data_IF_316208566234
#
_entry.id   IF_316208566234
#
_cell.length_a   1.000
_cell.length_b   1.000
_cell.length_c   1.000
_cell.angle_alpha   90.00
_cell.angle_beta   90.00
_cell.angle_gamma   90.00
#
_symmetry.space_group_name_H-M   'P 1'
#
loop_
_entity.id
_entity.type
_entity.pdbx_description
1 polymer ?
#
# COMPACT_ATOMS: atom_id res chain seq x y z
N UNK A 1 61.89 -4.04 -8.40
CA UNK A 1 60.99 -3.71 -8.79
C UNK A 1 59.84 -4.74 -9.11
N UNK A 2 58.75 -4.85 -8.11
CA UNK A 2 57.54 -5.60 -8.13
C UNK A 2 56.50 -5.07 -8.84
N UNK A 3 56.47 -5.38 -9.94
CA UNK A 3 54.51 -4.69 -10.68
C UNK A 3 53.78 -5.46 -9.88
N UNK A 4 52.93 -4.72 -9.00
CA UNK A 4 51.36 -5.43 -8.85
C UNK A 4 50.27 -5.32 -9.82
N UNK A 5 49.97 -6.41 -10.55
CA UNK A 5 48.56 -6.10 -11.50
C UNK A 5 47.20 -5.61 -10.90
N UNK A 6 47.28 -4.61 -11.10
CA UNK A 6 45.72 -3.93 -10.83
C UNK A 6 44.50 -5.08 -11.24
N UNK A 7 44.09 -5.85 -10.36
CA UNK A 7 43.07 -6.79 -11.00
C UNK A 7 41.75 -5.74 -11.59
N UNK A 8 41.60 -6.08 -12.50
CA UNK A 8 40.05 -4.87 -13.29
C UNK A 8 38.94 -5.55 -12.30
N UNK A 9 38.11 -3.95 -11.99
CA UNK A 9 36.77 -4.25 -10.93
C UNK A 9 36.15 -3.88 -11.96
N UNK A 10 35.20 -5.43 -12.99
CA UNK A 10 34.25 -5.51 -13.19
C UNK A 10 32.96 -4.80 -12.67
N UNK A 11 32.54 -3.69 -12.87
CA UNK A 11 31.33 -3.11 -12.48
C UNK A 11 30.02 -4.17 -13.53
N UNK A 12 29.24 -4.36 -12.86
CA UNK A 12 28.16 -4.90 -13.77
C UNK A 12 27.25 -3.61 -13.58
N UNK A 13 27.58 -2.92 -15.05
CA UNK A 13 26.30 -1.78 -14.89
C UNK A 13 25.06 -2.56 -15.31
N UNK A 14 24.22 -2.78 -14.01
CA UNK A 14 22.54 -3.27 -14.18
C UNK A 14 22.17 -1.96 -15.02
N UNK A 15 22.13 -2.19 -16.46
CA UNK A 15 20.92 -1.30 -17.03
C UNK A 15 19.56 -1.62 -16.27
N UNK A 16 19.11 -0.48 -15.86
CA UNK A 16 17.55 -0.64 -15.55
C UNK A 16 16.99 0.33 -16.62
N UNK A 17 15.70 -0.74 -16.79
CA UNK A 17 14.85 0.00 -17.49
C UNK A 17 14.31 1.31 -17.48
N UNK A 18 13.21 2.18 -18.40
CA UNK A 18 12.92 3.51 -18.19
C UNK A 18 11.89 3.21 -16.93
N UNK A 19 12.32 4.24 -16.03
CA UNK A 19 11.14 4.53 -14.72
C UNK A 19 9.40 4.12 -14.93
N UNK A 20 8.76 3.65 -14.60
CA UNK A 20 7.90 3.00 -14.25
C UNK A 20 6.45 4.46 -14.97
N UNK A 21 6.09 4.56 -15.94
CA UNK A 21 5.47 5.63 -15.94
C UNK A 21 4.17 6.45 -14.63
N UNK A 22 4.20 5.02 -14.05
CA UNK A 22 2.67 5.18 -12.87
C UNK A 22 3.27 5.19 -11.61
N UNK A 23 4.29 4.90 -11.39
CA UNK A 23 4.92 4.87 -10.05
C UNK A 23 5.82 6.30 -9.73
N UNK A 24 5.93 6.41 -8.55
CA UNK A 24 6.95 7.22 -7.59
C UNK A 24 8.01 6.69 -6.93
N UNK A 25 8.90 7.30 -7.00
CA UNK A 25 10.18 7.11 -6.64
C UNK A 25 10.32 7.68 -4.90
N UNK A 26 10.44 6.47 -4.19
CA UNK A 26 10.21 6.95 -2.80
C UNK A 26 11.82 6.34 -2.35
N UNK A 27 12.70 7.53 -2.10
CA UNK A 27 13.91 7.50 -1.49
C UNK A 27 14.19 6.55 -0.23
N UNK A 28 15.64 5.54 -0.35
CA UNK A 28 16.02 5.19 0.69
C UNK A 28 16.19 6.41 1.77
N UNK A 29 15.67 5.60 3.47
CA UNK A 29 16.08 6.39 4.19
C UNK A 29 15.31 6.11 5.63
N UNK A 30 16.04 6.74 6.82
CA UNK A 30 14.72 6.91 7.89
C UNK A 30 13.86 7.72 7.53
N UNK A 31 13.02 6.98 8.43
CA UNK A 31 11.07 7.13 8.67
C UNK A 31 10.73 7.26 9.76
N UNK A 32 10.38 7.95 10.64
CA UNK A 32 9.21 7.71 12.19
C UNK A 32 8.21 6.70 11.60
N UNK A 33 7.68 5.78 12.05
CA UNK A 33 6.38 5.01 12.45
C UNK A 33 5.69 4.53 13.62
N UNK A 34 4.63 5.48 13.65
CA UNK A 34 3.47 5.22 14.42
C UNK A 34 2.75 6.29 15.01
N UNK A 35 1.97 6.69 15.86
CA UNK A 35 1.52 7.68 15.96
C UNK A 35 2.13 9.04 16.81
N UNK A 36 2.82 9.77 16.29
CA UNK A 36 3.67 10.75 16.53
C UNK A 36 2.56 11.78 17.07
N UNK A 37 1.34 12.29 16.91
CA UNK A 37 0.34 13.37 17.58
C UNK A 37 0.34 12.75 19.39
N UNK A 38 -0.71 13.28 19.69
CA UNK A 38 -1.26 13.11 20.39
C UNK A 38 -1.20 11.02 21.17
N UNK A 39 -0.90 10.68 22.00
CA UNK A 39 -0.87 9.31 22.58
C UNK A 39 -2.49 8.59 22.44
N UNK A 40 -3.32 9.77 23.14
CA UNK A 40 -4.55 9.27 23.31
C UNK A 40 -5.62 9.22 22.24
N UNK A 41 -5.45 9.70 21.21
CA UNK A 41 -6.21 9.97 19.93
C UNK A 41 -6.36 8.42 19.07
N UNK A 42 -5.08 7.64 19.06
CA UNK A 42 -4.88 6.74 18.06
C UNK A 42 -5.36 5.33 18.54
N UNK A 43 -4.71 4.38 18.35
CA UNK A 43 -5.16 2.66 19.05
C UNK A 43 -3.57 2.61 19.10
N UNK A 44 -3.77 1.73 20.45
CA UNK A 44 -2.59 1.13 21.08
C UNK A 44 -1.20 0.30 20.05
N UNK A 45 -1.88 -0.48 18.95
CA UNK A 45 -1.39 -1.00 18.25
C UNK A 45 -0.41 0.35 17.30
N UNK A 46 -0.49 1.63 17.13
CA UNK A 46 0.29 2.32 16.75
C UNK A 46 1.51 2.94 17.35
N UNK A 47 1.48 2.36 18.55
CA UNK A 47 2.39 2.65 20.17
C UNK A 47 3.52 1.58 19.74
N UNK A 48 5.02 1.25 20.30
CA UNK A 48 5.92 2.64 20.36
C UNK A 48 5.90 3.76 18.97
N UNK A 49 6.00 4.68 18.81
CA UNK A 49 6.74 5.69 17.73
C UNK A 49 8.28 4.97 17.22
N UNK A 50 8.69 4.22 16.59
CA UNK A 50 9.68 4.21 16.33
C UNK A 50 10.60 4.46 15.02
N UNK A 51 11.89 4.98 15.18
CA UNK A 51 12.23 5.23 13.59
C UNK A 51 12.83 3.71 12.87
N UNK A 52 12.43 3.58 11.26
CA UNK A 52 12.42 2.43 10.75
C UNK A 52 13.23 2.90 9.05
N UNK A 53 14.28 2.24 8.64
CA UNK A 53 14.94 2.71 7.72
C UNK A 53 14.17 1.47 6.57
N UNK A 54 13.99 2.32 5.69
CA UNK A 54 13.16 1.49 4.48
C UNK A 54 13.64 1.54 2.82
N UNK A 55 14.70 1.02 2.31
CA UNK A 55 15.57 0.61 1.00
C UNK A 55 14.23 1.69 0.14
N UNK A 56 15.15 2.34 -0.96
CA UNK A 56 13.93 2.71 -1.84
C UNK A 56 13.16 1.92 -2.69
N UNK A 57 12.18 2.03 -3.25
CA UNK A 57 11.34 1.38 -3.72
C UNK A 57 10.49 2.47 -4.74
N UNK A 58 9.76 2.38 -5.95
CA UNK A 58 8.81 2.54 -6.97
C UNK A 58 7.53 2.30 -6.28
N UNK A 59 6.64 3.08 -5.74
CA UNK A 59 5.11 3.12 -5.42
C UNK A 59 4.23 3.27 -6.68
N UNK A 60 2.91 2.34 -6.75
CA UNK A 60 2.04 3.08 -7.63
C UNK A 60 1.22 4.14 -7.13
N UNK A 61 1.40 5.18 -8.02
CA UNK A 61 1.16 6.96 -8.08
C UNK A 61 -0.16 6.50 -7.38
N UNK A 62 -1.33 5.66 -7.59
CA UNK A 62 -2.68 5.42 -7.32
C UNK A 62 -3.30 4.56 -6.62
N UNK A 63 -4.05 4.14 -6.25
CA UNK A 63 -4.83 2.76 -6.18
C UNK A 63 -4.89 2.24 -7.28
N UNK A 64 -4.81 0.65 -7.16
CA UNK A 64 -4.81 0.22 -8.65
C UNK A 64 -6.77 0.09 -8.97
N UNK A 65 -6.49 0.69 -10.10
CA UNK A 65 -7.81 0.93 -10.73
C UNK A 65 -8.56 -0.21 -11.37
N UNK A 66 -10.15 -0.04 -11.08
CA UNK A 66 -10.52 -1.57 -12.19
C UNK A 66 -9.91 -1.70 -13.08
N UNK A 67 -9.80 -0.20 -14.62
CA UNK A 67 -9.42 -0.99 -15.42
C UNK A 67 -8.47 -1.76 -15.80
N UNK A 68 -6.97 -1.42 -15.10
CA UNK A 68 -6.09 -2.02 -15.00
C UNK A 68 -5.81 -3.22 -13.89
N UNK A 69 -7.02 -3.50 -13.15
CA UNK A 69 -6.83 -5.11 -12.65
C UNK A 69 -7.88 -5.94 -13.63
N UNK A 70 -8.71 -5.54 -14.63
CA UNK A 70 -9.21 -6.54 -15.67
C UNK A 70 -8.08 -6.57 -16.74
N UNK A 71 -7.40 -5.42 -17.26
CA UNK A 71 -6.33 -5.98 -17.72
C UNK A 71 -5.40 -6.73 -17.76
N UNK A 72 -4.63 -6.15 -16.59
CA UNK A 72 -4.02 -7.44 -15.82
C UNK A 72 -4.85 -8.86 -15.59
N UNK A 73 -5.70 -9.07 -15.00
CA UNK A 73 -6.41 -10.72 -14.88
C UNK A 73 -7.03 -10.96 -15.80
N UNK A 74 -7.08 -10.16 -17.07
CA UNK A 74 -7.53 -11.13 -18.59
C UNK A 74 -6.10 -11.34 -19.00
N UNK A 75 -5.04 -11.14 -18.52
CA UNK A 75 -3.68 -11.46 -19.43
C UNK A 75 -3.58 -12.93 -17.99
N UNK A 76 -3.43 -12.27 -16.76
CA UNK A 76 -3.59 -13.65 -15.66
C UNK A 76 -4.69 -14.84 -16.36
N UNK A 77 -5.67 -15.01 -16.55
CA UNK A 77 -6.44 -15.99 -16.72
C UNK A 77 -5.83 -16.92 -18.02
N UNK A 78 -5.22 -16.06 -18.58
CA UNK A 78 -5.48 -16.64 -20.13
C UNK A 78 -3.61 -17.95 -19.89
N UNK A 79 -2.81 -17.88 -18.52
CA UNK A 79 -1.82 -17.86 -18.27
C UNK A 79 -1.84 -18.87 -17.24
N UNK A 80 -3.28 -19.38 -16.77
CA UNK A 80 -3.15 -20.37 -15.81
C UNK A 80 -3.51 -19.76 -14.58
N UNK A 81 -3.78 -18.62 -14.03
CA UNK A 81 -3.44 -17.55 -12.80
C UNK A 81 -5.31 -17.87 -12.23
N UNK A 82 -5.45 -18.10 -10.97
CA UNK A 82 -6.74 -18.56 -10.49
C UNK A 82 -7.35 -17.55 -9.08
N UNK A 83 -8.21 -16.44 -9.47
CA UNK A 83 -8.62 -15.64 -8.33
C UNK A 83 -9.69 -16.20 -7.72
N UNK A 84 -9.92 -15.90 -6.30
CA UNK A 84 -10.97 -16.04 -5.15
C UNK A 84 -12.35 -15.33 -5.77
N UNK A 85 -11.83 -14.17 -5.98
CA UNK A 85 -12.74 -12.55 -6.59
C UNK A 85 -12.64 -12.19 -8.24
N UNK A 86 -13.73 -11.59 -8.19
CA UNK A 86 -13.40 -10.90 -9.40
C UNK A 86 -12.74 -9.50 -9.47
N UNK A 87 -13.09 -9.15 -8.25
CA UNK A 87 -12.42 -8.06 -8.29
C UNK A 87 -14.51 -6.92 -8.94
N UNK A 88 -14.16 -5.70 -8.09
CA UNK A 88 -15.65 -4.99 -8.55
C UNK A 88 -15.20 -3.61 -8.20
N UNK A 89 -15.66 -2.20 -9.19
CA UNK A 89 -15.30 -1.12 -8.30
C UNK A 89 -16.88 -0.65 -9.34
N UNK A 90 -17.19 0.91 -9.01
CA UNK A 90 -18.18 1.37 -9.51
C UNK A 90 -18.09 2.36 -10.92
N UNK A 91 -16.96 1.96 -11.18
CA UNK A 91 -16.62 2.72 -12.77
C UNK A 91 -14.97 2.47 -13.14
N UNK A 92 -14.55 2.34 -14.36
CA UNK A 92 -13.18 2.13 -15.22
C UNK A 92 -11.58 2.49 -13.83
N UNK A 93 -12.41 4.17 -13.74
CA UNK A 93 -11.33 4.55 -13.21
C UNK A 93 -11.42 4.86 -11.34
N UNK A 94 -12.10 4.17 -10.62
CA UNK A 94 -12.47 3.76 -9.52
C UNK A 94 -11.33 2.32 -8.77
N UNK A 95 -10.83 2.49 -7.84
CA UNK A 95 -10.21 1.42 -7.27
C UNK A 95 -10.73 0.30 -7.14
N UNK A 96 -10.18 -0.93 -8.14
CA UNK A 96 -10.91 -2.08 -7.32
C UNK A 96 -11.10 -2.55 -6.05
N UNK A 97 -11.79 -3.17 -5.72
CA UNK A 97 -12.58 -3.60 -4.58
C UNK A 97 -12.90 -4.46 -4.45
N UNK A 98 -13.27 -5.59 -3.23
CA UNK A 98 -13.92 -6.91 -3.19
C UNK A 98 -12.68 -8.02 -3.97
N UNK A 99 -11.25 -7.36 -3.35
CA UNK A 99 -10.20 -8.32 -3.46
C UNK A 99 -9.28 -8.31 -2.43
N UNK A 100 -9.43 -10.18 -2.44
CA UNK A 100 -8.97 -10.73 -0.81
C UNK A 100 -7.33 -10.66 -1.04
N UNK A 101 -6.33 -10.46 -0.29
CA UNK A 101 -4.85 -10.61 -0.20
C UNK A 101 -4.06 -11.47 -0.85
N UNK A 102 -5.22 -12.83 -0.64
CA UNK A 102 -4.52 -13.45 -2.11
C UNK A 102 -4.89 -12.91 -3.45
N UNK A 103 -5.77 -12.61 -3.64
CA UNK A 103 -6.20 -12.13 -5.20
C UNK A 103 -5.06 -11.15 -5.49
N UNK A 104 -4.65 -10.79 -4.55
CA UNK A 104 -3.29 -8.99 -4.88
C UNK A 104 -2.11 -9.82 -5.48
N UNK A 105 -1.64 -10.56 -4.61
CA UNK A 105 -0.76 -11.79 -4.38
C UNK A 105 -0.52 -12.30 -5.70
N UNK A 106 -1.19 -12.68 -6.45
CA UNK A 106 -1.57 -13.73 -7.59
C UNK A 106 -1.53 -12.45 -8.06
N UNK A 107 -2.29 -11.34 -8.60
CA UNK A 107 -2.52 -10.25 -9.60
C UNK A 107 -0.73 -9.66 -10.06
N UNK A 108 -0.29 -9.64 -8.54
CA UNK A 108 1.25 -8.58 -8.51
C UNK A 108 2.15 -9.48 -9.40
N UNK A 109 2.07 -10.69 -9.67
CA UNK A 109 2.51 -12.00 -10.02
C UNK A 109 2.81 -11.93 -11.33
N UNK A 110 1.46 -11.79 -11.90
CA UNK A 110 0.61 -11.60 -13.29
C UNK A 110 1.20 -10.26 -13.54
N UNK A 111 1.00 -8.93 -12.70
CA UNK A 111 1.49 -7.82 -13.45
C UNK A 111 3.10 -7.97 -13.65
N UNK A 112 3.86 -8.61 -12.51
CA UNK A 112 5.33 -8.38 -12.96
C UNK A 112 5.57 -9.87 -14.72
N UNK A 113 4.85 -11.07 -14.39
CA UNK A 113 4.98 -10.95 -15.75
C UNK A 113 4.76 -10.27 -17.10
N UNK A 114 3.38 -9.36 -17.35
CA UNK A 114 3.29 -8.97 -18.21
C UNK A 114 3.74 -7.99 -18.59
N UNK A 115 4.55 -6.95 -17.53
CA UNK A 115 5.45 -6.28 -18.16
C UNK A 115 6.84 -6.87 -17.96
N UNK A 116 7.33 -8.16 -18.05
CA UNK A 116 8.30 -8.40 -18.46
C UNK A 116 9.35 -8.51 -17.01
N UNK A 117 8.79 -8.34 -15.96
CA UNK A 117 9.61 -8.65 -14.21
C UNK A 117 9.71 -9.89 -13.84
N UNK A 118 10.67 -9.85 -12.80
CA UNK A 118 10.60 -11.06 -11.99
C UNK A 118 9.31 -11.08 -10.94
N UNK A 119 8.75 -12.20 -11.07
CA UNK A 119 7.53 -12.43 -9.88
C UNK A 119 7.86 -12.36 -8.37
N UNK A 120 7.88 -11.52 -7.35
CA UNK A 120 8.40 -11.62 -6.14
C UNK A 120 7.28 -12.60 -5.24
N UNK A 121 6.44 -13.53 -5.71
CA UNK A 121 5.35 -14.79 -4.97
C UNK A 121 5.91 -15.99 -4.99
N UNK A 122 6.57 -16.75 -4.66
CA UNK A 122 7.24 -17.91 -5.40
C UNK A 122 6.35 -19.17 -3.83
N UNK A 123 6.17 -20.48 -4.15
CA UNK A 123 5.58 -21.55 -3.80
C UNK A 123 6.93 -21.99 -2.95
N UNK A 124 6.84 -23.05 -1.85
CA UNK A 124 7.79 -23.22 -1.37
C UNK A 124 8.52 -24.36 -2.47
N UNK A 125 8.17 -24.93 -2.96
CA UNK A 125 9.23 -25.15 -4.46
C UNK A 125 9.92 -24.48 -4.99
N UNK A 126 9.62 -23.42 -5.34
CA UNK A 126 10.27 -22.41 -6.08
C UNK A 126 9.64 -21.61 -7.32
N UNK A 127 8.07 -22.62 -7.08
CA UNK A 127 7.08 -21.80 -8.63
C UNK A 127 6.53 -20.75 -8.52
N UNK A 128 6.62 -20.33 -9.30
CA UNK A 128 5.62 -18.77 -8.82
C UNK A 128 4.42 -19.33 -8.78
N UNK A 129 3.84 -18.30 -7.33
CA UNK A 129 2.66 -18.47 -6.80
C UNK A 129 1.51 -17.88 -8.07
N UNK A 130 0.47 -18.83 -8.51
CA UNK A 130 -0.53 -18.38 -9.68
C UNK A 130 -1.96 -18.63 -9.13
N UNK A 131 -2.49 -19.71 -8.21
CA UNK A 131 -3.87 -20.07 -7.47
C UNK A 131 -3.64 -20.61 -6.53
N UNK A 132 -4.66 -20.32 -5.57
CA UNK A 132 -5.05 -20.93 -3.86
C UNK A 132 -4.74 -19.88 -2.91
N UNK A 133 -4.84 -20.61 -1.98
CA UNK A 133 -3.70 -19.92 -0.56
C UNK A 133 -2.10 -19.74 -1.05
N UNK A 134 -1.81 -18.87 -0.60
CA UNK A 134 0.13 -18.65 -0.42
C UNK A 134 0.21 -19.21 0.82
N UNK A 135 0.96 -19.94 0.77
CA UNK A 135 2.04 -20.37 1.74
C UNK A 135 3.18 -20.60 1.51
N UNK A 136 3.81 -19.97 0.61
CA UNK A 136 5.21 -19.51 0.30
C UNK A 136 5.56 -18.11 0.94
N UNK A 137 7.35 -17.57 0.03
CA UNK A 137 7.30 -16.62 0.18
C UNK A 137 7.53 -15.19 -0.75
N UNK A 138 7.94 -14.07 -0.36
CA UNK A 138 8.42 -12.91 -1.07
C UNK A 138 10.11 -13.26 -1.34
N UNK A 139 10.16 -13.20 -2.65
CA UNK A 139 11.66 -12.74 -3.39
C UNK A 139 11.85 -11.52 -3.16
N UNK A 140 12.55 -10.97 -2.35
CA UNK A 140 13.24 -9.30 -1.73
C UNK A 140 13.80 -8.95 -2.81
N UNK A 141 14.26 -9.97 -3.64
CA UNK A 141 15.33 -9.31 -4.58
C UNK A 141 15.32 -9.57 -6.30
N UNK A 142 14.26 -10.08 -6.20
CA UNK A 142 13.64 -9.85 -7.57
C UNK A 142 12.73 -8.47 -7.70
N UNK A 143 12.29 -8.04 -9.01
CA UNK A 143 12.63 -6.49 -9.20
C UNK A 143 11.09 -6.42 -9.88
N UNK A 144 10.30 -7.37 -9.89
CA UNK A 144 8.66 -7.19 -9.88
C UNK A 144 7.93 -6.58 -9.00
N UNK A 145 6.79 -6.67 -9.11
CA UNK A 145 5.53 -5.79 -8.45
C UNK A 145 5.05 -6.81 -7.04
N UNK A 146 4.83 -6.20 -6.13
CA UNK A 146 4.44 -6.42 -4.60
C UNK A 146 3.44 -5.99 -4.05
N UNK A 147 3.01 -6.38 -2.89
CA UNK A 147 2.33 -5.23 -1.87
C UNK A 147 3.84 -4.65 -1.22
N UNK A 148 3.15 -3.36 -0.80
CA UNK A 148 4.27 -2.44 0.00
C UNK A 148 4.24 -3.45 1.64
N UNK A 149 5.34 -3.02 2.04
CA UNK A 149 5.32 -3.67 3.76
C UNK A 149 4.38 -2.55 4.11
N UNK A 150 4.66 -3.16 5.46
CA UNK A 150 3.62 -1.54 6.48
C UNK A 150 4.53 -0.51 6.79
N UNK A 151 5.74 -0.54 6.63
CA UNK A 151 6.53 0.50 7.16
C UNK A 151 6.63 1.24 5.39
N UNK A 152 6.75 0.26 4.64
CA UNK A 152 7.12 1.31 3.15
C UNK A 152 5.99 1.93 2.98
N UNK A 153 4.53 1.68 3.21
CA UNK A 153 3.16 2.15 2.90
C UNK A 153 3.42 3.35 3.95
N UNK A 154 3.41 3.54 5.41
CA UNK A 154 3.53 4.38 6.03
C UNK A 154 4.63 5.38 5.57
N UNK A 155 5.94 5.27 5.47
CA UNK A 155 6.75 6.32 4.86
C UNK A 155 6.22 7.14 3.63
N UNK A 156 5.61 6.34 2.39
CA UNK A 156 4.70 7.00 1.46
C UNK A 156 3.80 7.72 1.52
N UNK A 157 3.25 7.53 2.71
CA UNK A 157 1.83 7.99 3.33
C UNK A 157 2.11 9.27 3.39
N UNK A 158 3.49 9.32 4.48
CA UNK A 158 4.01 10.61 5.28
C UNK A 158 4.52 11.79 4.11
N UNK A 159 4.76 11.34 2.66
CA UNK A 159 5.14 12.41 2.03
C UNK A 159 6.25 13.05 2.32
N UNK A 160 7.31 12.10 2.81
CA UNK A 160 8.80 13.10 3.35
C UNK A 160 8.35 14.27 4.96
N UNK A 161 7.53 13.65 5.31
CA UNK A 161 7.15 14.66 6.65
C UNK A 161 7.02 13.75 7.78
N UNK A 162 7.57 14.24 8.81
CA UNK A 162 7.59 13.33 10.04
C UNK A 162 6.42 14.00 11.05
N UNK A 163 5.63 13.11 12.11
CA UNK A 163 4.93 13.39 13.02
C UNK A 163 3.83 14.38 12.78
N UNK A 164 3.48 14.04 11.28
CA UNK A 164 1.95 14.30 10.89
C UNK A 164 0.99 13.21 10.96
N UNK A 165 -0.19 13.91 11.30
CA UNK A 165 -1.42 12.98 11.27
C UNK A 165 -1.89 12.16 10.14
N UNK A 166 -1.93 13.45 9.04
CA UNK A 166 -2.21 13.16 7.33
C UNK A 166 -1.32 13.77 6.35
N UNK A 167 -1.83 12.72 5.24
CA UNK A 167 -0.78 13.26 4.26
C UNK A 167 -0.40 13.74 3.70
N UNK A 168 -0.73 15.04 3.59
CA UNK A 168 -0.40 16.64 4.03
C UNK A 168 0.25 17.16 4.82
N UNK A 169 0.14 19.02 4.83
CA UNK A 169 1.41 19.27 5.33
C UNK A 169 0.19 20.06 6.74
N UNK A 170 -0.87 19.84 6.25
CA UNK A 170 -1.89 19.84 7.99
C UNK A 170 -2.26 18.94 8.73
N UNK A 171 -2.55 19.59 9.76
CA UNK A 171 -3.23 18.44 10.85
C UNK A 171 -4.35 18.25 10.57
N UNK A 172 -5.29 18.93 10.24
CA UNK A 172 -7.14 18.79 9.89
C UNK A 172 -7.50 17.72 8.87
N UNK A 173 -8.47 16.98 8.08
CA UNK A 173 -9.06 17.03 7.36
C UNK A 173 -10.31 17.27 7.18
N UNK A 174 -10.49 16.99 5.67
CA UNK A 174 -12.00 17.84 5.40
C UNK A 174 -12.58 16.92 3.92
N UNK A 175 -13.42 16.96 3.44
CA UNK A 175 -13.79 16.32 1.86
C UNK A 175 -13.30 17.09 0.75
N UNK A 176 -12.61 18.19 0.97
CA UNK A 176 -11.43 18.68 -0.24
C UNK A 176 -10.34 17.73 -0.57
N UNK A 177 -9.37 17.13 0.61
CA UNK A 177 -8.58 16.52 0.89
C UNK A 177 -8.82 14.79 0.48
N UNK A 178 -9.81 14.53 1.08
CA UNK A 178 -9.86 13.29 1.22
C UNK A 178 -11.64 12.66 0.95
N UNK A 179 -11.36 11.17 0.44
CA UNK A 179 -13.16 10.80 0.42
C UNK A 179 -13.04 9.85 1.40
N UNK A 180 -13.87 10.14 2.58
CA UNK A 180 -14.55 9.84 3.56
C UNK A 180 -15.10 9.70 4.45
N UNK A 181 -16.17 9.33 5.58
CA UNK A 181 -16.85 9.58 6.14
C UNK A 181 -16.82 10.43 6.87
N UNK A 182 -17.28 11.96 7.00
CA UNK A 182 -16.76 13.03 8.33
C UNK A 182 -17.23 13.07 9.18
N UNK A 183 -16.85 13.10 10.42
CA UNK A 183 -17.93 13.05 11.23
C UNK A 183 -17.00 14.50 12.78
N UNK A 184 -17.19 15.87 12.08
CA UNK A 184 -16.86 16.87 12.74
C UNK A 184 -17.20 17.27 13.90
N UNK A 185 -18.44 16.96 14.17
CA UNK A 185 -18.97 16.47 15.57
C UNK A 185 -18.13 16.03 16.55
N UNK A 186 -16.97 14.86 15.87
CA UNK A 186 -17.00 14.01 17.14
C UNK A 186 -15.12 14.01 16.76
N UNK A 187 -14.45 14.44 16.19
CA UNK A 187 -12.60 14.75 16.02
C UNK A 187 -12.84 16.02 15.39
N UNK A 188 -12.19 16.97 16.66
CA UNK A 188 -11.83 18.72 16.14
C UNK A 188 -10.71 18.83 14.93
N UNK A 189 -9.98 17.56 14.59
CA UNK A 189 -9.25 18.19 13.76
C UNK A 189 -9.93 17.42 12.35
N UNK A 190 -11.26 17.20 11.76
CA UNK A 190 -11.99 17.10 11.05
C UNK A 190 -12.72 18.28 11.08
N UNK A 191 -12.71 18.70 10.01
CA UNK A 191 -13.46 19.95 9.18
C UNK A 191 -14.16 20.24 8.48
N UNK A 192 -14.42 19.20 8.24
CA UNK A 192 -15.64 19.67 7.02
C UNK A 192 -17.07 19.75 7.20
N UNK A 193 -17.54 20.60 6.32
CA UNK A 193 -18.85 21.48 7.07
C UNK A 193 -19.82 20.34 7.35
N UNK A 194 -20.14 19.45 7.51
CA UNK A 194 -21.15 18.11 6.96
C UNK A 194 -20.83 16.70 7.52
N UNK A 195 -21.42 16.00 8.52
CA UNK A 195 -21.11 15.03 9.15
C UNK A 195 -21.54 13.54 8.66
N UNK A 196 -20.86 13.14 6.97
CA UNK A 196 -21.66 12.24 6.13
C UNK A 196 -20.52 11.99 5.07
N UNK A 197 -21.03 10.95 4.24
CA UNK A 197 -19.97 10.76 3.32
C UNK A 197 -19.41 11.70 2.73
N UNK A 198 -18.66 11.89 1.04
CA UNK A 198 -18.33 12.53 0.66
C UNK A 198 -19.12 13.48 -0.49
N UNK A 199 -19.69 14.80 -0.44
CA UNK A 199 -21.72 14.96 -1.24
C UNK A 199 -20.96 14.39 -2.65
N UNK A 200 -19.94 14.49 -3.45
CA UNK A 200 -19.41 14.73 -4.70
C UNK A 200 -19.95 12.82 -5.40
N UNK A 201 -19.50 12.14 -4.03
CA UNK A 201 -19.71 10.43 -4.30
C UNK A 201 -20.47 10.17 -3.76
N UNK A 202 -21.76 10.38 -2.56
CA UNK A 202 -22.53 9.89 -2.23
C UNK A 202 -23.62 9.86 -3.15
N UNK A 203 -23.63 9.23 -4.12
CA UNK A 203 -24.41 8.77 -5.62
C UNK A 203 -25.15 7.00 -5.47
N UNK A 204 -25.84 7.11 -4.34
CA UNK A 204 -26.42 5.59 -4.43
C UNK A 204 -26.36 4.79 -5.76
N UNK A 205 -26.29 3.65 -5.77
CA UNK A 205 -25.82 2.76 -4.05
C UNK A 205 -24.38 2.67 -4.40
N UNK A 206 -24.34 2.24 -3.07
CA UNK A 206 -22.85 2.09 -1.90
C UNK A 206 -22.48 1.16 -3.14
N UNK A 207 -20.91 1.46 -3.14
CA UNK A 207 -20.01 2.30 -2.24
C UNK A 207 -19.60 3.33 -2.88
N UNK A 208 -19.16 4.06 -2.09
CA UNK A 208 -18.98 5.77 -2.42
C UNK A 208 -17.64 6.34 -2.82
N UNK A 209 -16.97 5.13 -3.79
CA UNK A 209 -15.99 5.42 -4.16
C UNK A 209 -15.62 6.69 -4.74
N UNK A 210 -14.07 7.47 -4.55
CA UNK A 210 -14.18 8.10 -5.88
C UNK A 210 -13.18 7.52 -6.90
N UNK A 211 -12.72 8.52 -8.29
CA UNK A 211 -12.04 8.04 -9.32
C UNK A 211 -10.89 8.23 -8.68
N UNK A 212 -9.59 7.17 -8.86
CA UNK A 212 -8.76 7.76 -8.42
C UNK A 212 -7.84 8.28 -8.81
N UNK A 213 -6.75 9.09 -7.68
CA UNK A 213 -6.49 10.52 -8.14
C UNK A 213 -7.28 11.54 -7.99
N UNK A 214 -8.44 11.55 -7.78
CA UNK A 214 -9.46 12.93 -7.62
C UNK A 214 -8.89 13.52 -6.57
N UNK A 215 -7.99 13.51 -5.15
CA UNK A 215 -7.06 14.76 -4.75
C UNK A 215 -6.10 15.20 -4.88
N UNK A 216 -5.47 16.03 -4.17
CA UNK A 216 -4.47 16.36 -4.53
C UNK A 216 -3.10 15.09 -3.97
N UNK A 217 -2.08 15.56 -4.67
CA UNK A 217 -0.85 14.51 -4.12
C UNK A 217 -0.19 15.21 -3.18
N UNK A 218 0.24 13.98 -2.33
CA UNK A 218 1.27 13.80 -1.02
C UNK A 218 2.38 14.65 -1.29
N UNK A 219 3.47 14.97 -0.39
CA UNK A 219 4.81 15.70 -0.77
C UNK A 219 5.75 14.89 -1.73
N UNK A 220 5.52 13.28 -1.65
CA UNK A 220 5.88 12.50 -2.87
C UNK A 220 5.54 11.99 -4.23
N UNK A 221 4.02 12.77 -4.14
CA UNK A 221 3.37 12.78 -5.71
C UNK A 221 2.29 11.53 -5.41
N UNK A 222 1.94 10.88 -4.25
CA UNK A 222 1.06 9.75 -4.04
C UNK A 222 -0.24 10.16 -3.83
N UNK A 223 -1.53 9.74 -4.71
CA UNK A 223 -2.92 9.81 -4.02
C UNK A 223 -3.43 9.20 -3.64
N UNK A 224 -4.33 9.79 -3.14
CA UNK A 224 -5.16 8.97 -1.75
C UNK A 224 -4.97 7.75 -0.86
N UNK A 225 -3.70 8.66 -0.20
CA UNK A 225 -3.37 7.96 1.04
C UNK A 225 -4.48 7.70 1.71
N UNK A 226 -4.60 8.18 1.74
CA UNK A 226 -6.12 8.46 3.18
C UNK A 226 -7.59 8.44 2.44
N UNK A 227 -8.36 7.58 3.26
CA UNK A 227 -9.67 7.79 2.50
C UNK A 227 -9.97 6.86 1.11
N UNK A 228 -11.09 6.44 0.52
CA UNK A 228 -11.56 6.20 -0.85
C UNK A 228 -11.54 4.60 -0.52
N UNK A 229 -10.30 3.58 -0.39
CA UNK A 229 -10.07 2.24 -0.14
C UNK A 229 -9.12 1.93 0.76
N UNK A 230 -9.23 0.99 1.90
CA UNK A 230 -7.98 0.78 3.11
C UNK A 230 -7.07 -0.17 1.67
N UNK A 231 -5.69 -0.70 1.98
CA UNK A 231 -5.08 -0.86 1.16
C UNK A 231 -4.64 -2.14 2.01
N UNK A 232 -4.25 -3.28 1.17
CA UNK A 232 -3.28 -4.29 1.29
C UNK A 232 -1.90 -3.64 1.71
N UNK A 233 -1.53 -4.52 3.15
CA UNK A 233 -0.19 -4.41 3.24
C UNK A 233 0.32 -5.84 2.94
N UNK A 234 1.98 -6.21 2.90
CA UNK A 234 2.52 -7.45 2.75
C UNK A 234 2.51 -7.96 4.18
N UNK A 235 2.57 -7.24 5.32
CA UNK A 235 2.63 -7.94 7.15
C UNK A 235 1.85 -8.27 7.66
N UNK A 236 1.77 -9.43 7.95
CA UNK A 236 0.82 -9.73 9.75
C UNK A 236 0.94 -8.89 10.86
N UNK A 237 -0.62 -8.72 10.56
CA UNK A 237 -1.02 -7.93 11.62
C UNK A 237 -0.32 -8.23 13.12
N UNK A 238 0.21 -7.91 14.24
CA UNK A 238 0.32 -7.72 15.90
C UNK A 238 0.46 -6.47 16.04
N UNK A 239 -0.44 -6.15 17.39
CA UNK A 239 -0.59 -5.02 17.79
C UNK A 239 0.78 -4.68 18.39
N UNK A 240 1.26 -5.48 19.24
CA UNK A 240 2.71 -5.64 20.02
C UNK A 240 4.03 -5.40 18.31
N UNK A 241 3.82 -5.13 17.71
CA UNK A 241 5.27 -5.42 17.02
C UNK A 241 6.04 -4.43 16.80
N UNK A 242 5.76 -3.10 16.82
CA UNK A 242 6.05 -1.85 17.45
C UNK A 242 7.01 -1.89 17.90
N UNK A 243 6.86 -2.48 18.96
CA UNK A 243 7.86 -2.52 20.33
C UNK A 243 8.99 -3.72 20.17
N UNK A 244 9.11 -4.13 19.46
CA UNK A 244 10.29 -5.45 18.79
C UNK A 244 10.31 -4.83 17.28
N UNK A 245 9.94 -4.14 16.30
CA UNK A 245 9.95 -4.26 15.03
C UNK A 245 11.64 -4.31 14.63
N UNK A 246 12.71 -4.93 13.77
CA UNK A 246 13.64 -4.37 13.13
C UNK A 246 13.64 -3.00 12.32
N UNK A 247 14.73 -2.34 13.19
CA UNK A 247 14.95 -0.89 12.28
C UNK A 247 14.96 -0.90 11.20
N UNK A 248 15.81 -2.08 10.15
CA UNK A 248 15.59 -2.29 8.81
C UNK A 248 14.95 -2.91 8.12
N UNK A 249 13.94 -2.42 6.93
CA UNK A 249 13.16 -3.35 6.22
C UNK A 249 12.31 -4.13 7.41
N UNK A 250 11.84 -3.37 8.20
CA UNK A 250 10.69 -4.39 8.78
C UNK A 250 9.97 -4.81 7.73
N UNK A 251 9.30 -6.44 8.04
CA UNK A 251 8.38 -7.28 7.11
C UNK A 251 6.78 -7.69 7.95
N UNK A 252 6.57 -7.16 9.37
CA UNK A 252 5.72 -7.36 9.88
C UNK A 252 6.24 -8.67 10.63
N UNK A 253 5.94 -9.46 11.63
CA UNK A 253 5.68 -10.91 11.77
C UNK A 253 5.92 -12.39 11.44
N UNK A 254 6.73 -12.92 11.18
CA UNK A 254 6.50 -14.14 10.44
C UNK A 254 5.20 -14.87 10.37
N UNK A 255 4.22 -14.74 11.08
CA UNK A 255 2.69 -15.59 11.02
C UNK A 255 1.92 -14.95 12.19
N UNK A 256 0.78 -14.86 11.17
CA UNK A 256 -0.44 -14.30 12.26
C UNK A 256 -1.97 -14.58 11.41
N UNK A 257 -3.28 -14.00 12.30
CA UNK A 257 -4.31 -14.40 11.43
C UNK A 257 -4.89 -13.32 10.52
N UNK A 258 -4.35 -12.41 10.91
CA UNK A 258 -5.02 -10.95 9.80
C UNK A 258 -3.74 -10.38 8.89
N UNK A 259 -3.85 -10.09 8.27
CA UNK A 259 -2.94 -9.10 7.29
C UNK A 259 -3.40 -7.73 7.62
N UNK A 260 -2.17 -6.51 7.40
CA UNK A 260 -2.27 -5.32 7.60
C UNK A 260 -3.02 -4.12 6.55
N UNK A 261 -4.02 -3.88 6.31
CA UNK A 261 -4.34 -2.57 5.84
C UNK A 261 -4.21 -1.43 6.08
N UNK A 262 -4.06 -0.53 5.81
CA UNK A 262 -3.77 0.65 5.95
C UNK A 262 -4.70 2.00 4.94
N UNK A 263 -4.49 3.20 5.37
CA UNK A 263 -4.92 4.43 4.37
C UNK A 263 -6.72 4.74 4.69
N UNK A 264 -7.74 3.92 5.18
CA UNK A 264 -8.96 4.08 5.79
C UNK A 264 -9.82 3.73 4.30
N UNK A 265 -10.97 3.73 4.38
CA UNK A 265 -11.82 3.78 3.00
C UNK A 265 -12.89 5.18 3.57
N UNK A 266 -13.52 4.87 2.66
CA UNK A 266 -14.72 6.02 1.86
C UNK A 266 -15.90 5.96 3.06
N UNK A 267 -15.61 4.52 3.89
CA UNK A 267 -16.73 4.40 4.87
C UNK A 267 -16.34 4.73 6.26
N UNK A 268 -15.11 4.70 6.71
CA UNK A 268 -14.41 5.30 7.79
C UNK A 268 -14.44 6.80 8.08
N UNK A 269 -14.36 6.92 9.79
CA UNK A 269 -14.33 8.35 10.11
C UNK A 269 -12.64 8.87 9.76
N UNK A 270 -12.51 10.00 10.31
CA UNK A 270 -11.06 10.61 10.12
C UNK A 270 -10.33 10.14 10.84
N UNK A 271 -10.57 9.20 12.16
CA UNK A 271 -9.90 8.53 12.83
C UNK A 271 -9.26 7.44 11.87
N UNK A 272 -9.71 7.28 11.04
CA UNK A 272 -9.11 5.92 10.63
C UNK A 272 -8.18 6.50 9.23
N UNK A 273 -8.43 6.86 8.72
CA UNK A 273 -7.43 8.22 7.68
C UNK A 273 -5.96 9.03 8.57
N UNK A 274 -6.30 8.54 9.54
CA UNK A 274 -4.84 9.10 10.44
C UNK A 274 -3.72 8.17 9.75
N UNK A 275 -2.20 8.75 9.08
CA UNK A 275 -1.08 7.98 8.50
C UNK A 275 -1.20 7.03 9.54
N UNK A 276 -0.89 6.79 10.97
CA UNK A 276 -0.39 6.28 11.55
C UNK A 276 -1.43 5.08 11.68
N UNK A 277 -2.96 4.78 11.53
CA UNK A 277 -3.84 4.30 12.05
C UNK A 277 -3.60 2.69 11.13
N UNK A 278 -3.92 1.65 12.24
CA UNK A 278 -3.58 0.26 11.53
C UNK A 278 -4.62 -0.39 11.65
N UNK A 279 -5.54 -0.98 10.38
CA UNK A 279 -6.04 -1.71 9.92
C UNK A 279 -5.48 -3.53 10.01
N UNK A 280 -6.69 -4.12 10.14
CA UNK A 280 -6.25 -5.69 10.19
C UNK A 280 -7.45 -6.50 9.74
N UNK A 281 -7.50 -7.19 8.56
CA UNK A 281 -8.66 -8.14 8.16
C UNK A 281 -7.64 -9.11 7.47
N UNK A 282 -8.71 -10.40 7.78
CA UNK A 282 -8.54 -12.02 7.25
C UNK A 282 -8.05 -11.57 6.12
N UNK A 283 -6.62 -12.35 5.66
CA UNK A 283 -6.26 -12.86 4.36
C UNK A 283 -7.47 -12.88 3.11
N UNK A 284 -8.16 -13.65 3.28
CA UNK A 284 -9.69 -13.91 2.88
C UNK A 284 -10.83 -12.83 2.83
N UNK A 285 -10.63 -12.01 3.70
CA UNK A 285 -11.49 -10.77 3.08
C UNK A 285 -11.53 -10.03 2.16
N UNK A 286 -12.94 -9.42 1.52
CA UNK A 286 -12.77 -9.20 0.54
C UNK A 286 -14.46 -8.87 0.23
N UNK A 287 -14.39 -7.07 0.76
CA UNK A 287 -15.95 -6.03 0.81
C UNK A 287 -15.48 -4.89 -0.26
N UNK A 288 -16.55 -3.92 0.09
CA UNK A 288 -16.70 -3.20 -0.76
C UNK A 288 -15.64 -1.51 -0.11
N UNK A 289 -15.03 -1.67 0.57
CA UNK A 289 -14.09 -0.86 1.24
C UNK A 289 -12.56 -1.31 1.12
N UNK A 290 -12.40 -2.05 0.77
CA UNK A 290 -10.58 -2.70 0.46
C UNK A 290 -10.45 -3.34 -0.69
N UNK A 291 -9.10 -2.37 -1.36
CA UNK A 291 -8.38 -2.71 -2.31
C UNK A 291 -6.68 -2.68 -2.20
N UNK A 292 -5.86 -2.07 -3.14
CA UNK A 292 -4.50 -2.36 -2.95
C UNK A 292 -4.07 -1.44 -3.86
N UNK A 293 -2.54 -1.27 -3.40
CA UNK A 293 -1.46 -0.05 -4.67
C UNK A 293 -0.29 -1.28 -4.34
N UNK A 294 0.34 -1.16 -5.32
CA UNK A 294 2.11 -1.78 -5.17
C UNK A 294 3.22 -1.00 -5.19
N UNK A 295 4.04 -1.85 -5.05
CA UNK A 295 5.67 -1.26 -5.12
C UNK A 295 6.65 -2.54 -5.94
N UNK A 296 7.42 -2.01 -6.04
CA UNK A 296 8.85 -2.21 -7.01
C UNK A 296 10.34 -1.70 -6.34
N UNK A 297 10.51 -2.88 -6.16
CA UNK A 297 12.65 -2.27 -5.26
C UNK A 297 12.90 -1.62 -6.47
N UNK A 298 13.64 -0.19 -5.73
CA UNK A 298 14.37 0.29 -6.53
C UNK A 298 15.58 -0.19 -7.12
N UNK A 299 16.28 0.06 -7.14
CA UNK A 299 17.64 -0.72 -7.57
C UNK A 299 19.22 -0.04 -6.29
#
# INVERSE_FOLDING_TARGET
MTMRASVPMFYRIKAYGPEPTNMVHIPAGWSDMGNGMDPGEGFVGELPVHSVYAGGFYMDKYEVSSNLWGEVRTYALARGYGFDNTGQAKGPEHPVRTVNWYDCVKWANARSQKEGWEPCYTNADGSIHVTGTFAGGCDWSANGYRLPTEAEWEKAARGGVSGRRFPWADDTIRHALANYYASSATYSYDTSPTSSHHPDYDDQPEPFTSPVGAFAPNGYGLCDMAGNVEEWCWDWYDVDYYASSPQTNPRGPASGPNRVARGCSWSETAKGCRVACRFQELPTFANGSVGFRLVRSAP
#
